data_IF_242155244592
#
_entry.id   IF_242155244592
#
_cell.length_a   1.000
_cell.length_b   1.000
_cell.length_c   1.000
_cell.angle_alpha   90.00
_cell.angle_beta   90.00
_cell.angle_gamma   90.00
#
_symmetry.space_group_name_H-M   'P 1'
#
loop_
_entity.id
_entity.type
_entity.pdbx_description
1 polymer ?
#
# COMPACT_ATOMS: atom_id res chain seq x y z
N UNK A 1 -19.02 8.04 -19.73
CA UNK A 1 -18.67 7.55 -18.60
C UNK A 1 -17.16 7.76 -18.58
N UNK A 2 -16.89 7.27 -19.59
CA UNK A 2 -15.15 7.06 -20.13
C UNK A 2 -14.06 8.39 -20.33
N UNK A 3 -14.89 9.87 -20.09
CA UNK A 3 -13.98 10.78 -20.29
C UNK A 3 -13.34 11.59 -19.29
N UNK A 4 -14.47 11.44 -18.48
CA UNK A 4 -14.10 11.64 -17.10
C UNK A 4 -12.83 10.67 -15.96
N UNK A 5 -13.25 9.76 -16.62
CA UNK A 5 -12.13 8.90 -15.84
C UNK A 5 -10.88 8.43 -16.76
N UNK A 6 -10.62 8.52 -18.18
CA UNK A 6 -9.37 9.25 -18.42
C UNK A 6 -9.10 10.42 -18.35
N UNK A 7 -9.74 11.42 -17.99
CA UNK A 7 -8.94 13.11 -17.47
C UNK A 7 -8.39 12.53 -16.49
N UNK A 8 -8.96 11.65 -15.17
CA UNK A 8 -8.38 11.96 -13.92
C UNK A 8 -7.11 10.37 -14.05
N UNK A 9 -7.40 9.54 -14.99
CA UNK A 9 -6.07 8.86 -15.17
C UNK A 9 -4.92 9.55 -15.54
N UNK A 10 -5.08 10.00 -16.48
CA UNK A 10 -4.14 11.16 -17.65
C UNK A 10 -3.80 12.14 -17.12
N UNK A 11 -4.38 12.45 -15.88
CA UNK A 11 -4.10 14.09 -15.05
C UNK A 11 -2.94 13.91 -13.76
N UNK A 12 -3.65 12.52 -13.46
CA UNK A 12 -3.16 12.15 -11.61
C UNK A 12 -2.61 10.70 -11.59
N UNK A 13 -2.29 10.01 -12.86
CA UNK A 13 -1.79 8.69 -12.71
C UNK A 13 -0.34 8.67 -11.40
N UNK A 14 0.32 10.14 -12.30
CA UNK A 14 1.61 10.10 -11.75
C UNK A 14 1.65 10.44 -10.41
N UNK A 15 0.81 10.83 -9.84
CA UNK A 15 0.85 10.31 -8.13
C UNK A 15 0.98 9.17 -7.60
N UNK A 16 0.46 8.23 -8.13
CA UNK A 16 0.56 6.58 -7.64
C UNK A 16 1.67 6.28 -8.31
N UNK A 17 2.18 5.74 -9.84
CA UNK A 17 2.66 4.99 -10.48
C UNK A 17 4.31 5.44 -10.48
N UNK A 18 4.96 6.00 -10.63
CA UNK A 18 6.53 6.50 -10.99
C UNK A 18 6.61 7.89 -9.94
N UNK A 19 6.74 7.75 -8.40
CA UNK A 19 7.32 8.72 -7.70
C UNK A 19 7.52 7.75 -6.00
N UNK A 20 8.27 7.10 -6.29
CA UNK A 20 9.23 6.26 -4.95
C UNK A 20 9.87 7.34 -5.00
N UNK A 21 10.70 8.41 -5.40
CA UNK A 21 11.37 9.49 -4.83
C UNK A 21 10.62 10.54 -3.81
N UNK A 22 9.21 10.92 -4.02
CA UNK A 22 8.19 11.69 -3.43
C UNK A 22 8.12 10.42 -2.14
N UNK A 23 7.76 9.31 -1.96
CA UNK A 23 7.81 8.61 -0.59
C UNK A 23 8.87 8.19 0.47
N UNK A 24 9.98 7.82 -0.81
CA UNK A 24 11.32 7.08 0.04
C UNK A 24 11.84 8.24 1.41
N UNK A 25 11.65 9.46 1.25
CA UNK A 25 12.12 10.69 1.96
C UNK A 25 11.18 10.25 3.16
N UNK A 26 10.31 9.56 3.16
CA UNK A 26 8.86 9.50 4.67
C UNK A 26 8.98 7.84 5.06
N UNK A 27 9.88 7.23 4.50
CA UNK A 27 10.44 5.52 4.83
C UNK A 27 10.86 5.56 6.24
N UNK A 28 11.41 6.89 6.85
CA UNK A 28 12.07 6.74 8.44
C UNK A 28 10.86 7.12 9.15
N UNK A 29 10.16 8.07 9.07
CA UNK A 29 9.12 8.31 9.67
C UNK A 29 7.96 6.97 10.04
N UNK A 30 7.99 6.45 8.44
CA UNK A 30 6.76 5.38 8.31
C UNK A 30 7.31 4.06 9.48
N UNK A 31 8.78 3.98 9.23
CA UNK A 31 9.67 2.94 10.02
C UNK A 31 9.50 3.00 11.41
N UNK A 32 9.64 4.02 12.19
CA UNK A 32 9.13 4.44 13.23
C UNK A 32 7.75 4.37 13.99
N UNK A 33 6.54 4.61 12.84
CA UNK A 33 5.46 4.49 13.14
C UNK A 33 5.08 3.20 13.62
N UNK A 34 5.69 2.22 12.51
CA UNK A 34 5.42 0.51 12.52
C UNK A 34 6.01 -0.10 13.83
N UNK A 35 7.16 0.29 14.15
CA UNK A 35 7.74 -0.22 15.45
C UNK A 35 7.09 0.48 16.67
N UNK A 36 6.48 1.69 16.93
CA UNK A 36 5.61 2.50 17.87
C UNK A 36 4.15 2.05 17.93
N UNK A 37 3.80 0.92 16.76
CA UNK A 37 2.84 -0.30 16.74
C UNK A 37 2.97 -1.54 17.34
N UNK A 38 4.17 -1.66 17.72
CA UNK A 38 4.96 -3.25 17.91
C UNK A 38 5.56 -3.81 16.91
N UNK A 39 5.55 -3.64 15.87
CA UNK A 39 6.69 -3.91 15.04
C UNK A 39 7.95 -4.33 15.23
N UNK A 40 8.78 -5.61 15.04
CA UNK A 40 9.77 -5.58 16.08
C UNK A 40 10.80 -5.15 15.15
N UNK A 41 10.24 -4.89 13.68
CA UNK A 41 11.80 -4.88 12.78
C UNK A 41 11.77 -2.97 12.47
N UNK A 42 13.02 -2.90 12.60
CA UNK A 42 13.83 -1.35 13.32
C UNK A 42 13.54 -0.69 11.85
N UNK A 43 13.59 -1.32 10.71
CA UNK A 43 13.66 -0.77 9.60
C UNK A 43 12.41 -0.88 8.33
N UNK A 44 11.55 -1.47 9.15
CA UNK A 44 10.26 -1.50 7.77
C UNK A 44 9.49 -0.40 7.98
N UNK A 45 9.10 0.28 6.60
CA UNK A 45 8.68 1.52 5.81
C UNK A 45 7.11 0.65 5.86
N UNK A 46 7.51 -0.32 4.55
CA UNK A 46 6.07 -0.14 3.66
C UNK A 46 5.74 -2.13 3.93
N UNK A 47 4.64 -2.34 3.51
CA UNK A 47 4.11 -3.63 3.59
C UNK A 47 3.52 -3.81 2.23
N UNK A 48 3.25 -5.16 1.63
CA UNK A 48 2.50 -5.59 0.42
C UNK A 48 2.11 -6.68 0.59
N UNK A 49 0.92 -6.90 0.25
CA UNK A 49 -0.07 -7.50 -0.24
C UNK A 49 -0.24 -8.08 -1.58
N UNK A 50 -0.61 -9.30 -2.05
CA UNK A 50 -1.25 -10.03 -3.56
C UNK A 50 -0.02 -10.62 -3.81
N UNK A 51 0.09 -10.89 -5.14
CA UNK A 51 1.39 -11.99 -5.90
C UNK A 51 2.40 -10.81 -6.61
N UNK A 52 3.89 -11.45 -6.15
CA UNK A 52 4.58 -10.76 -6.81
C UNK A 52 4.74 -10.75 -8.01
N UNK A 53 4.81 -9.13 -8.93
CA UNK A 53 5.22 -9.09 -9.75
C UNK A 53 6.56 -8.39 -9.61
N UNK A 54 8.02 -8.28 -10.69
CA UNK A 54 9.25 -7.67 -10.64
C UNK A 54 8.89 -6.50 -9.78
N UNK A 55 9.93 -6.36 -8.33
CA UNK A 55 9.82 -5.33 -7.29
C UNK A 55 10.94 -4.49 -7.91
N UNK A 56 10.49 -3.04 -7.77
CA UNK A 56 11.57 -2.20 -8.40
C UNK A 56 12.99 -1.94 -6.71
N UNK A 57 14.00 -2.11 -7.25
CA UNK A 57 14.92 -2.00 -6.13
C UNK A 57 14.45 -0.75 -5.49
N UNK A 58 14.76 -0.25 -4.16
CA UNK A 58 14.30 0.64 -3.82
C UNK A 58 15.99 1.53 -3.74
N UNK A 59 16.14 2.92 -4.77
CA UNK A 59 17.26 3.16 -5.52
C UNK A 59 17.94 4.26 -4.62
N UNK A 60 18.04 4.06 -3.34
CA UNK A 60 18.39 5.51 -2.91
C UNK A 60 19.89 4.79 -1.89
N UNK A 61 20.02 3.73 -1.52
CA UNK A 61 21.48 3.66 -0.32
C UNK A 61 20.75 3.56 1.22
N UNK A 62 19.51 3.79 1.40
CA UNK A 62 19.10 3.28 2.60
C UNK A 62 18.44 1.85 2.59
N UNK A 63 19.19 1.46 4.13
CA UNK A 63 18.65 -0.06 4.39
C UNK A 63 17.42 0.26 5.18
N UNK A 64 15.78 0.58 4.06
CA UNK A 64 14.84 0.09 4.36
C UNK A 64 14.26 -1.29 4.08
N UNK A 65 13.50 -2.02 4.75
CA UNK A 65 12.79 -3.45 4.45
C UNK A 65 11.40 -3.14 4.02
N UNK A 66 10.87 -3.77 2.92
CA UNK A 66 9.41 -4.23 2.62
C UNK A 66 8.95 -5.36 3.57
N UNK A 67 8.04 -5.87 4.26
CA UNK A 67 7.41 -6.79 4.99
C UNK A 67 6.20 -6.90 4.17
N UNK A 68 6.26 -8.55 3.44
CA UNK A 68 4.79 -9.19 2.97
C UNK A 68 5.09 -10.59 3.79
N UNK A 69 3.91 -11.08 2.62
CA UNK A 69 3.60 -12.08 2.83
C UNK A 69 4.10 -13.66 3.15
N UNK A 70 4.26 -14.53 4.03
CA UNK A 70 5.62 -15.51 4.05
C UNK A 70 4.88 -16.28 3.05
N UNK A 71 4.26 -16.45 1.99
CA UNK A 71 4.47 -17.08 0.37
C UNK A 71 5.26 -16.45 -0.21
N UNK A 72 5.58 -15.28 -0.29
CA UNK A 72 7.11 -14.51 -1.10
C UNK A 72 8.37 -15.23 -1.10
N UNK A 73 9.26 -14.74 -1.97
CA UNK A 73 10.34 -15.58 -1.73
C UNK A 73 11.30 -14.53 -0.99
N UNK A 74 12.26 -14.98 -0.42
CA UNK A 74 13.16 -14.23 0.45
C UNK A 74 13.93 -13.00 -0.69
N UNK A 75 14.14 -11.72 -0.31
CA UNK A 75 14.73 -10.99 -1.04
C UNK A 75 15.71 -10.32 -0.19
N UNK A 76 16.61 -9.63 -0.61
CA UNK A 76 17.52 -8.08 0.32
C UNK A 76 16.68 -7.42 0.65
N UNK A 77 15.65 -6.59 0.22
CA UNK A 77 14.83 -5.49 0.41
C UNK A 77 13.57 -6.37 0.74
N UNK A 78 12.92 -7.77 0.85
CA UNK A 78 12.17 -7.98 1.46
C UNK A 78 12.48 -9.15 2.57
N UNK A 79 11.53 -8.59 3.56
CA UNK A 79 11.51 -9.57 4.91
C UNK A 79 10.13 -10.36 4.92
N UNK A 80 10.25 -11.68 5.64
CA UNK A 80 8.39 -12.26 5.40
C UNK A 80 8.64 -12.75 6.49
N UNK A 81 7.51 -13.10 6.94
CA UNK A 81 7.03 -14.23 8.45
C UNK A 81 7.43 -15.37 7.79
N UNK A 82 7.96 -15.93 9.67
CA UNK A 82 8.53 -17.60 9.45
C UNK A 82 7.60 -18.33 8.64
N UNK A 83 7.94 -19.39 8.30
CA UNK A 83 7.13 -20.48 7.48
C UNK A 83 6.93 -21.90 8.07
N UNK A 84 5.97 -22.42 8.00
CA UNK A 84 5.83 -23.96 8.86
C UNK A 84 5.01 -24.14 10.22
N UNK A 85 4.78 -25.05 10.63
CA UNK A 85 3.71 -25.82 11.69
C UNK A 85 4.43 -25.45 12.74
N UNK A 86 5.91 -25.78 13.13
CA UNK A 86 6.75 -26.07 13.91
C UNK A 86 7.96 -24.70 14.18
N UNK A 87 7.10 -23.81 14.38
CA UNK A 87 7.83 -22.56 14.33
C UNK A 87 8.19 -22.30 16.16
N UNK A 88 9.52 -22.27 16.57
CA UNK A 88 9.92 -21.46 17.49
C UNK A 88 8.39 -20.93 18.28
N UNK A 89 8.61 -20.26 19.56
CA UNK A 89 7.92 -19.68 20.37
C UNK A 89 8.06 -18.25 20.13
N UNK A 90 10.00 -17.78 19.84
CA UNK A 90 10.06 -16.44 19.21
C UNK A 90 9.82 -16.07 17.35
N UNK A 91 9.25 -16.77 16.90
CA UNK A 91 9.18 -17.14 15.84
C UNK A 91 7.66 -16.69 15.39
N UNK A 92 7.08 -16.87 16.41
CA UNK A 92 5.55 -16.83 16.84
C UNK A 92 5.15 -15.66 16.69
N UNK A 93 5.95 -15.42 17.99
CA UNK A 93 6.07 -14.26 18.66
C UNK A 93 6.45 -12.78 17.76
N UNK A 94 7.41 -13.15 16.98
CA UNK A 94 7.59 -12.40 15.64
C UNK A 94 6.72 -11.95 14.63
N UNK A 95 5.89 -13.38 14.40
CA UNK A 95 4.58 -13.09 13.15
C UNK A 95 3.91 -12.28 14.07
N UNK A 96 3.12 -12.83 15.12
CA UNK A 96 2.24 -11.97 15.97
C UNK A 96 2.56 -10.40 15.88
N UNK A 97 3.64 -9.97 16.36
CA UNK A 97 3.91 -8.47 16.36
C UNK A 97 3.71 -7.99 15.13
N UNK A 98 4.21 -8.66 13.90
CA UNK A 98 4.06 -8.25 12.47
C UNK A 98 2.81 -7.85 12.00
N UNK A 99 1.92 -9.47 12.34
CA UNK A 99 0.57 -9.06 11.98
C UNK A 99 -0.73 -8.08 11.95
N UNK A 100 -0.08 -7.52 13.80
CA UNK A 100 -0.94 -6.72 13.68
C UNK A 100 -0.52 -4.66 13.05
N UNK A 101 0.30 -4.03 12.40
CA UNK A 101 0.75 -3.12 12.03
C UNK A 101 0.11 -3.91 10.44
N UNK A 102 0.83 -5.06 9.89
CA UNK A 102 0.39 -5.77 8.42
C UNK A 102 -0.82 -5.70 8.29
N UNK A 103 -2.20 -5.50 9.32
CA UNK A 103 -3.45 -5.83 8.83
C UNK A 103 -3.72 -4.41 8.09
N UNK A 104 -3.36 -3.23 8.38
CA UNK A 104 -3.60 -2.00 7.58
C UNK A 104 -3.65 -2.01 6.66
N UNK A 105 -2.76 -3.03 5.93
CA UNK A 105 -2.91 -3.19 4.03
C UNK A 105 -3.84 -3.98 4.09
N UNK A 106 -4.91 -4.49 4.16
CA UNK A 106 -6.12 -5.01 4.05
C UNK A 106 -7.22 -3.85 4.14
N UNK A 107 -7.10 -2.54 5.36
CA UNK A 107 -8.15 -1.53 4.91
C UNK A 107 -7.87 -0.77 4.20
N UNK A 108 -6.57 -0.13 3.32
CA UNK A 108 -6.66 0.25 2.40
C UNK A 108 -6.68 -0.30 0.86
N UNK A 109 -6.88 -1.76 1.01
CA UNK A 109 -7.22 -2.57 -0.70
C UNK A 109 -9.31 -2.79 -0.75
N UNK A 110 -9.99 -2.61 1.12
CA UNK A 110 -10.94 -2.42 1.20
C UNK A 110 -11.37 -1.23 0.75
N UNK A 111 -10.56 -0.04 0.97
CA UNK A 111 -11.02 0.91 0.59
C UNK A 111 -10.97 1.43 -1.01
N UNK A 112 -9.95 0.64 -1.64
CA UNK A 112 -9.92 0.82 -3.41
C UNK A 112 -10.90 0.33 -3.86
N UNK A 113 -10.81 -1.48 -3.55
CA UNK A 113 -11.51 -2.14 -4.24
C UNK A 113 -13.18 -1.53 -4.18
N UNK A 114 -13.97 -1.01 -2.83
CA UNK A 114 -14.83 -0.01 -2.50
C UNK A 114 -15.12 0.71 -3.80
N UNK A 115 -14.09 1.67 -3.85
CA UNK A 115 -14.37 2.62 -5.19
C UNK A 115 -14.42 1.96 -6.37
N UNK A 116 -13.34 1.08 -6.45
CA UNK A 116 -13.56 0.33 -7.45
C UNK A 116 -14.97 -0.52 -7.76
N UNK A 117 -15.48 -0.40 -6.82
CA UNK A 117 -17.40 -1.40 -7.41
C UNK A 117 -18.08 0.00 -7.54
N UNK A 118 -17.96 1.47 -7.12
CA UNK A 118 -18.62 2.41 -7.53
C UNK A 118 -18.10 3.16 -9.13
N UNK A 119 -16.89 2.72 -9.56
CA UNK A 119 -16.46 2.95 -10.57
C UNK A 119 -16.80 2.06 -11.63
N UNK A 120 -17.45 0.88 -11.28
CA UNK A 120 -17.82 -0.62 -11.74
C UNK A 120 -18.84 -0.64 -11.94
N UNK A 121 -20.03 -0.58 -12.85
CA UNK A 121 -21.39 -1.61 -12.85
C UNK A 121 -20.79 -3.29 -13.02
N UNK A 122 -21.30 -3.39 -12.17
CA UNK A 122 -21.05 -5.26 -11.71
C UNK A 122 -21.25 -6.06 -12.97
N UNK A 123 -21.53 -6.01 -13.99
CA UNK A 123 -21.48 -7.22 -14.71
C UNK A 123 -20.59 -7.24 -16.29
N UNK A 124 -19.94 -6.29 -15.91
CA UNK A 124 -18.94 -5.90 -17.17
C UNK A 124 -17.74 -6.27 -17.23
N UNK A 125 -17.03 -6.88 -15.88
CA UNK A 125 -16.23 -7.07 -15.50
C UNK A 125 -15.16 -7.91 -16.34
N UNK A 126 -14.76 -8.01 -18.19
CA UNK A 126 -13.91 -9.35 -18.36
C UNK A 126 -12.65 -8.60 -18.33
N UNK A 127 -11.83 -9.44 -18.00
CA UNK A 127 -10.30 -9.40 -18.45
C UNK A 127 -10.06 -9.29 -19.75
N UNK A 128 -8.78 -8.24 -20.79
CA UNK A 128 -9.35 -7.89 -21.69
C UNK A 128 -10.35 -7.45 -22.62
N UNK A 129 -11.32 -7.05 -22.16
CA UNK A 129 -12.27 -6.67 -22.71
C UNK A 129 -12.96 -5.55 -22.08
N UNK A 130 -12.16 -4.73 -20.51
CA UNK A 130 -12.54 -3.19 -20.00
C UNK A 130 -10.76 -2.60 -20.02
N UNK A 131 -10.50 -1.82 -19.81
CA UNK A 131 -9.53 -1.45 -19.39
C UNK A 131 -9.56 -1.18 -17.83
N UNK A 132 -9.63 -2.32 -16.89
CA UNK A 132 -9.60 -2.69 -15.76
C UNK A 132 -8.15 -2.32 -14.75
N UNK A 133 -7.14 -1.97 -15.54
CA UNK A 133 -5.78 -1.16 -14.49
C UNK A 133 -6.00 0.19 -14.81
N UNK A 134 -6.55 0.35 -15.62
CA UNK A 134 -7.19 2.28 -15.71
C UNK A 134 -8.02 2.20 -14.48
N UNK A 135 -9.27 1.77 -14.22
CA UNK A 135 -10.37 1.57 -12.95
C UNK A 135 -9.40 1.60 -11.51
N UNK A 136 -8.58 0.79 -11.28
CA UNK A 136 -7.88 0.32 -10.48
C UNK A 136 -6.82 1.80 -10.14
N UNK A 137 -6.07 2.25 -10.98
CA UNK A 137 -5.41 3.26 -10.78
C UNK A 137 -6.37 4.45 -10.65
N UNK A 138 -7.61 4.66 -11.12
CA UNK A 138 -8.71 5.85 -10.82
C UNK A 138 -9.26 5.72 -9.43
N UNK A 139 -9.81 4.35 -8.93
CA UNK A 139 -10.08 4.09 -7.84
C UNK A 139 -9.18 4.05 -6.58
N UNK A 140 -7.88 3.40 -6.90
CA UNK A 140 -6.71 4.51 -5.71
C UNK A 140 -6.75 5.93 -5.98
N UNK A 141 -6.66 6.42 -6.81
CA UNK A 141 -6.72 8.10 -7.16
C UNK A 141 -8.00 8.38 -6.14
N UNK A 142 -9.36 8.39 -6.20
CA UNK A 142 -10.11 8.50 -5.57
C UNK A 142 -10.14 8.11 -3.81
N UNK A 143 -10.10 7.25 -3.65
CA UNK A 143 -9.81 6.44 -2.30
C UNK A 143 -8.73 7.04 -1.20
N UNK A 144 -7.04 8.09 -2.08
CA UNK A 144 -6.24 8.59 -1.60
C UNK A 144 -7.01 9.95 -1.62
N UNK A 145 -7.61 10.75 -2.34
CA UNK A 145 -8.39 12.43 -2.29
C UNK A 145 -9.41 11.86 -0.82
N UNK A 146 -10.01 11.51 -1.05
CA UNK A 146 -11.12 10.51 0.69
C UNK A 146 -10.28 10.76 1.74
N UNK A 147 -9.40 9.94 1.36
CA UNK A 147 -8.05 9.85 2.73
C UNK A 147 -7.60 11.47 2.95
N UNK A 148 -7.21 12.22 2.25
CA UNK A 148 -6.89 13.65 2.52
C UNK A 148 -8.18 14.17 3.16
N UNK A 149 -9.41 14.37 2.54
CA UNK A 149 -10.50 15.09 3.44
C UNK A 149 -10.85 14.53 4.55
N UNK A 150 -10.89 13.57 4.65
CA UNK A 150 -11.97 12.26 5.57
C UNK A 150 -11.01 11.05 6.51
N UNK A 151 -9.58 11.72 6.44
CA UNK A 151 -8.87 10.10 7.15
C UNK A 151 -9.20 8.96 6.42
N UNK A 152 -8.46 8.25 7.21
CA UNK A 152 -8.35 6.82 7.06
C UNK A 152 -8.53 5.54 8.39
N UNK A 153 -8.44 4.68 7.62
CA UNK A 153 -8.80 3.35 9.47
C UNK A 153 -7.11 3.82 9.54
N UNK A 154 -6.36 3.32 8.32
CA UNK A 154 -4.82 3.04 8.67
C UNK A 154 -3.88 4.42 9.77
N UNK A 155 -4.73 5.32 8.78
CA UNK A 155 -4.13 7.11 9.49
C UNK A 155 -4.14 7.06 10.87
N UNK A 156 -5.70 6.57 11.57
CA UNK A 156 -6.27 6.55 12.88
C UNK A 156 -5.40 5.57 13.18
N UNK A 157 -5.02 4.52 13.14
CA UNK A 157 -4.31 3.47 13.33
C UNK A 157 -2.70 3.53 13.96
N UNK A 158 -2.57 4.30 12.69
CA UNK A 158 -0.82 4.48 13.25
C UNK A 158 -0.77 5.96 13.88
N UNK A 159 -2.15 6.98 13.73
CA UNK A 159 -1.93 8.09 14.36
C UNK A 159 -0.81 9.07 13.45
N UNK A 160 -1.28 8.79 11.85
CA UNK A 160 -0.64 9.85 11.20
C UNK A 160 -1.62 10.68 10.44
N UNK A 161 -1.38 11.95 10.24
CA UNK A 161 -2.49 12.88 9.66
C UNK A 161 -1.88 12.50 7.86
N UNK A 162 -2.99 12.52 7.09
CA UNK A 162 -3.29 12.72 5.81
C UNK A 162 -2.51 13.57 5.49
N UNK A 163 -1.84 13.76 4.00
CA UNK A 163 -1.86 15.16 3.29
C UNK A 163 -2.63 16.06 3.23
N UNK A 164 -2.75 17.12 2.37
CA UNK A 164 -4.07 18.26 1.81
C UNK A 164 -4.42 17.31 0.77
N UNK A 165 -5.51 17.58 0.17
CA UNK A 165 -5.58 17.39 -1.58
C UNK A 165 -5.07 17.76 -2.31
N UNK A 166 -4.75 19.32 -2.27
CA UNK A 166 -3.55 20.34 -2.99
C UNK A 166 -2.31 19.66 -2.72
N UNK A 167 -1.76 19.30 -1.97
CA UNK A 167 -0.40 18.71 -1.68
C UNK A 167 -0.43 17.28 -2.17
N UNK A 168 -1.26 16.22 -2.21
CA UNK A 168 -1.77 14.81 -2.76
C UNK A 168 -1.65 15.50 -4.42
N UNK A 169 -2.08 15.80 -4.94
CA UNK A 169 -2.21 16.45 -6.00
C UNK A 169 -1.64 16.53 -7.21
N UNK A 170 -0.86 17.39 -6.37
CA UNK A 170 -0.25 18.81 -7.11
C UNK A 170 -0.40 20.02 -7.57
N UNK A 171 -1.35 20.69 -7.05
CA UNK A 171 -2.32 21.18 -7.65
C UNK A 171 -2.70 22.62 -6.69
#
# INVERSE_FOLDING_TARGET
>A
MYFILNHIYDTFSDALLDNLDRYAPLFESWAAIIRAKGGPLLNCAVFIDGTIRGMCKPGLGVHFVIYGDPAYPLHPYLVTGFKGGAIGAAAREFNTAMNGPRTSVEWGFGKVMTYLGYLDMKSQQKLLLMPLGKFYHVACIIANCHTCCEGSVTGRYFNSQPPTLEAYLDI
#
